data_IF_447355529921
#
_entry.id   IF_447355529921
#
_cell.length_a   1.000
_cell.length_b   1.000
_cell.length_c   1.000
_cell.angle_alpha   90.00
_cell.angle_beta   90.00
_cell.angle_gamma   90.00
#
_symmetry.space_group_name_H-M   'P 1'
#
loop_
_entity.id
_entity.type
_entity.pdbx_description
1 polymer ?
#
# COMPACT_ATOMS: atom_id res chain seq x y z
N UNK A 1 -11.11 -47.18 31.60
CA UNK A 1 -10.75 -46.03 31.70
C UNK A 1 -10.96 -45.88 29.98
N UNK A 2 -11.36 -44.62 29.38
CA UNK A 2 -11.32 -44.06 27.59
C UNK A 2 -10.64 -42.44 27.66
N UNK A 3 -9.52 -43.12 27.15
CA UNK A 3 -8.91 -41.26 26.48
C UNK A 3 -9.46 -41.03 25.74
N UNK A 4 -10.22 -39.77 26.06
CA UNK A 4 -10.38 -38.79 25.32
C UNK A 4 -9.05 -37.92 24.50
N UNK A 5 -9.72 -38.49 23.03
CA UNK A 5 -8.21 -37.54 22.34
C UNK A 5 -8.80 -35.63 21.95
N UNK A 6 -8.84 -34.91 22.75
CA UNK A 6 -8.76 -33.58 22.47
C UNK A 6 -8.46 -33.22 20.96
N UNK A 7 -8.77 -32.87 20.44
CA UNK A 7 -8.58 -32.76 18.90
C UNK A 7 -8.47 -30.84 18.92
N UNK A 8 -7.03 -30.24 18.97
CA UNK A 8 -7.08 -28.74 19.04
C UNK A 8 -7.30 -28.22 17.86
N UNK A 9 -8.20 -27.67 16.85
CA UNK A 9 -7.93 -27.31 15.52
C UNK A 9 -7.49 -25.92 15.82
N UNK A 10 -6.60 -25.92 15.70
CA UNK A 10 -5.56 -24.88 15.36
C UNK A 10 -6.16 -24.08 13.94
N UNK A 11 -6.60 -22.59 14.58
CA UNK A 11 -6.97 -21.52 13.82
C UNK A 11 -5.85 -20.70 13.32
N UNK A 12 -6.01 -21.45 12.01
CA UNK A 12 -4.43 -20.50 11.12
C UNK A 12 -5.13 -19.13 11.19
N UNK A 13 -4.28 -18.38 11.20
CA UNK A 13 -4.59 -17.15 10.81
C UNK A 13 -4.82 -17.32 9.37
N UNK A 14 -5.43 -16.69 8.76
CA UNK A 14 -5.86 -16.43 7.51
C UNK A 14 -4.84 -14.91 7.36
N UNK A 15 -3.96 -15.30 6.70
CA UNK A 15 -3.01 -14.21 6.34
C UNK A 15 -4.10 -13.55 5.29
N UNK A 16 -4.59 -12.91 5.14
CA UNK A 16 -5.39 -12.08 4.15
C UNK A 16 -4.45 -11.46 3.67
N UNK A 17 -4.24 -11.99 2.71
CA UNK A 17 -2.97 -11.12 1.37
C UNK A 17 -3.39 -10.47 0.55
N UNK A 18 -3.15 -9.15 0.18
CA UNK A 18 -3.69 -8.17 -0.39
C UNK A 18 -3.93 -8.56 -1.81
N UNK A 19 -4.84 -7.92 -2.36
CA UNK A 19 -4.90 -7.49 -4.12
C UNK A 19 -4.82 -5.75 -4.29
N UNK A 20 -3.40 -5.73 -4.95
CA UNK A 20 -3.36 -4.23 -4.89
C UNK A 20 -3.68 -4.35 -6.74
N UNK A 21 -3.40 -2.97 -7.51
CA UNK A 21 -2.84 -2.99 -8.79
C UNK A 21 -1.79 -2.50 -9.02
N UNK A 22 -0.94 -3.04 -10.09
CA UNK A 22 0.28 -2.68 -10.51
C UNK A 22 0.56 -2.39 -11.71
N UNK A 23 1.26 -1.47 -12.13
CA UNK A 23 1.91 -1.35 -13.37
C UNK A 23 3.38 -2.55 -14.02
N UNK A 24 2.73 -3.00 -15.26
CA UNK A 24 3.55 -3.82 -15.83
C UNK A 24 4.62 -2.89 -16.44
N UNK A 25 5.92 -3.89 -17.33
CA UNK A 25 6.95 -2.98 -17.64
C UNK A 25 6.55 -2.24 -18.99
N UNK A 26 5.35 -2.64 -19.39
CA UNK A 26 4.83 -1.80 -20.46
C UNK A 26 4.21 -0.97 -19.74
N UNK A 27 3.33 -0.38 -18.74
CA UNK A 27 2.63 0.70 -18.27
C UNK A 27 1.40 -0.20 -18.16
N UNK A 28 0.97 -0.96 -18.18
CA UNK A 28 -0.34 -1.59 -18.11
C UNK A 28 -0.87 -1.81 -17.08
N UNK A 29 -1.81 -1.72 -16.53
CA UNK A 29 -2.53 -2.10 -15.10
C UNK A 29 -2.81 -3.25 -15.03
N UNK A 30 -2.52 -4.16 -13.94
CA UNK A 30 -3.00 -5.58 -13.41
C UNK A 30 -3.34 -6.26 -11.73
N UNK A 31 -4.48 -6.57 -11.72
CA UNK A 31 -4.44 -7.20 -10.45
C UNK A 31 -3.39 -8.31 -10.13
N UNK A 32 -2.56 -8.12 -8.99
CA UNK A 32 -1.62 -8.90 -8.81
C UNK A 32 -2.05 -9.01 -7.52
N UNK A 33 -1.92 -10.45 -6.61
CA UNK A 33 -1.97 -10.98 -5.40
C UNK A 33 -0.79 -11.11 -5.04
N UNK A 34 -0.68 -10.77 -4.06
CA UNK A 34 1.06 -11.23 -3.16
C UNK A 34 0.55 -11.22 -1.72
N UNK A 35 1.05 -12.23 -0.79
CA UNK A 35 0.82 -12.43 0.35
C UNK A 35 1.77 -11.47 1.52
N UNK A 36 3.34 -10.97 0.82
CA UNK A 36 4.06 -10.37 1.60
C UNK A 36 3.79 -8.94 1.42
N UNK A 37 2.43 -8.17 1.08
CA UNK A 37 2.07 -7.12 0.95
C UNK A 37 1.36 -6.47 2.06
N UNK A 38 1.32 -5.36 2.96
CA UNK A 38 0.68 -4.72 3.90
C UNK A 38 -0.26 -3.64 2.79
N UNK A 39 0.16 -2.98 2.20
CA UNK A 39 -0.63 -1.97 1.37
C UNK A 39 -0.24 -1.96 -0.23
N UNK A 40 -1.22 -1.18 -0.16
CA UNK A 40 -1.26 -0.73 -1.91
C UNK A 40 -0.89 0.61 -1.94
N UNK A 41 -0.12 1.22 -3.18
CA UNK A 41 0.28 2.29 -3.32
C UNK A 41 -0.30 3.04 -4.83
N UNK A 42 -0.11 4.71 -5.30
CA UNK A 42 -0.61 4.93 -5.84
C UNK A 42 0.42 6.59 -5.56
N UNK A 43 1.36 6.81 -6.85
CA UNK A 43 1.53 7.69 -7.09
C UNK A 43 0.99 8.22 -8.10
N UNK A 44 0.18 9.30 -7.64
CA UNK A 44 -1.12 10.28 -8.67
C UNK A 44 0.04 10.56 -10.19
N UNK A 45 -0.82 10.56 -11.17
CA UNK A 45 -0.48 11.39 -12.46
C UNK A 45 -0.30 12.82 -12.93
N UNK A 46 0.36 13.24 -13.28
CA UNK A 46 0.94 14.29 -13.02
C UNK A 46 1.25 14.94 -14.07
N UNK A 47 1.32 16.53 -14.73
CA UNK A 47 1.95 17.29 -16.36
C UNK A 47 2.94 16.30 -16.66
N UNK A 48 3.51 15.94 -15.99
CA UNK A 48 5.03 15.64 -16.24
C UNK A 48 5.55 13.69 -16.49
N UNK A 49 4.16 13.13 -15.55
CA UNK A 49 4.75 11.58 -15.26
C UNK A 49 3.65 11.14 -15.01
N UNK A 50 2.98 9.77 -15.99
CA UNK A 50 2.04 9.00 -16.05
C UNK A 50 2.06 8.34 -14.37
N UNK A 51 0.53 8.06 -13.92
CA UNK A 51 0.00 7.27 -12.89
C UNK A 51 1.04 6.25 -12.46
N UNK A 52 1.37 5.81 -11.22
CA UNK A 52 2.05 4.59 -10.96
C UNK A 52 0.92 3.79 -9.76
N UNK A 53 0.79 2.44 -9.88
CA UNK A 53 0.34 1.57 -9.10
C UNK A 53 0.95 0.61 -8.68
N UNK A 54 0.84 0.09 -7.13
CA UNK A 54 1.95 -0.94 -6.87
C UNK A 54 1.40 -1.13 -5.67
N UNK A 55 1.75 -2.98 -4.99
CA UNK A 55 1.73 -3.29 -3.71
C UNK A 55 2.87 -2.75 -2.84
N UNK A 56 2.75 -2.53 -1.43
CA UNK A 56 3.86 -2.28 -0.89
C UNK A 56 4.24 -3.53 0.35
N UNK A 57 5.04 -4.01 0.36
CA UNK A 57 5.56 -5.25 1.63
C UNK A 57 6.90 -4.53 2.10
N UNK A 58 7.12 -5.23 3.49
CA UNK A 58 8.28 -4.74 4.45
C UNK A 58 9.86 -5.35 3.49
N UNK A 59 9.76 -6.41 2.15
CA UNK A 59 10.32 -6.35 1.41
C UNK A 59 11.01 -5.39 0.06
N UNK A 60 10.09 -4.14 0.22
CA UNK A 60 9.92 -3.54 -0.60
C UNK A 60 10.67 -1.87 -0.37
N UNK A 61 9.72 -1.82 0.99
CA UNK A 61 9.71 -0.40 1.48
C UNK A 61 10.03 -0.40 3.27
N UNK A 62 10.32 0.57 4.09
CA UNK A 62 10.00 0.83 5.27
C UNK A 62 8.35 1.17 5.50
N UNK A 63 7.76 0.11 5.85
CA UNK A 63 6.74 0.07 5.95
C UNK A 63 5.84 0.75 7.31
N UNK A 64 7.06 0.78 8.27
CA UNK A 64 6.70 1.10 10.04
C UNK A 64 5.75 2.39 10.19
N UNK A 65 5.93 3.79 9.25
CA UNK A 65 5.31 4.71 9.07
C UNK A 65 3.92 4.92 9.07
N UNK A 66 3.41 3.93 8.04
CA UNK A 66 2.50 3.00 7.47
C UNK A 66 1.32 2.76 8.86
N UNK A 67 2.58 1.47 9.51
CA UNK A 67 1.77 0.84 10.20
C UNK A 67 1.38 1.64 11.44
N UNK A 68 2.43 2.62 12.05
CA UNK A 68 2.52 3.55 13.20
C UNK A 68 0.85 4.55 12.54
N UNK A 69 0.63 4.92 11.34
CA UNK A 69 -0.59 6.10 11.09
C UNK A 69 -1.93 4.57 10.58
N UNK A 70 -1.87 3.76 10.13
CA UNK A 70 -2.85 2.57 10.21
C UNK A 70 -3.78 2.69 11.65
N UNK A 71 -2.67 1.99 12.63
CA UNK A 71 -2.51 1.66 13.79
C UNK A 71 -3.53 2.42 14.43
N UNK A 72 -3.43 3.83 14.60
CA UNK A 72 -4.02 5.00 14.89
C UNK A 72 -5.94 4.20 14.63
N UNK A 73 -6.32 3.82 14.11
CA UNK A 73 -7.68 3.75 13.93
C UNK A 73 -8.20 2.89 14.70
N UNK A 74 -9.55 2.83 15.38
CA UNK A 74 -10.09 2.06 16.69
C UNK A 74 -11.97 2.04 16.10
N UNK A 75 -12.61 1.95 17.05
CA UNK A 75 -14.44 1.07 16.85
C UNK A 75 -14.70 2.41 16.34
N UNK A 76 -14.54 3.77 16.38
CA UNK A 76 -14.89 5.15 16.42
C UNK A 76 -14.46 5.61 14.56
N UNK A 77 -13.55 5.14 14.41
CA UNK A 77 -13.15 6.09 13.34
C UNK A 77 -11.74 5.52 12.69
N UNK A 78 -11.70 5.15 11.69
CA UNK A 78 -10.75 4.65 10.64
C UNK A 78 -9.67 5.98 9.67
N UNK A 79 -8.54 5.43 10.02
CA UNK A 79 -7.07 5.98 8.67
C UNK A 79 -7.14 5.06 6.85
N UNK A 80 -8.32 5.51 6.45
CA UNK A 80 -8.53 4.61 4.98
C UNK A 80 -7.51 4.77 4.01
N UNK A 81 -6.45 6.07 4.11
CA UNK A 81 -5.31 6.12 3.47
C UNK A 81 -4.68 7.32 4.33
N UNK A 82 -3.12 7.29 3.63
CA UNK A 82 -2.35 8.05 3.95
C UNK A 82 -1.41 8.35 2.81
N UNK A 83 -1.93 10.15 2.50
CA UNK A 83 -0.62 10.52 1.37
C UNK A 83 0.67 11.08 1.75
N UNK A 84 1.77 11.09 1.48
CA UNK A 84 2.87 12.02 2.03
C UNK A 84 3.53 12.64 0.72
N UNK A 85 4.27 13.43 1.18
CA UNK A 85 5.12 14.07 -0.04
C UNK A 85 6.45 13.68 0.75
N UNK A 86 7.05 13.29 -0.04
CA UNK A 86 8.58 12.36 0.55
C UNK A 86 9.77 13.24 -0.64
N UNK A 87 10.93 13.89 0.47
CA UNK A 87 12.28 14.40 -0.03
C UNK A 87 13.15 13.01 0.13
N UNK A 88 13.89 13.21 -1.35
CA UNK A 88 15.06 11.93 -1.10
C UNK A 88 16.22 12.72 -1.56
N UNK A 89 17.28 12.78 -0.49
CA UNK A 89 18.35 13.41 -0.46
C UNK A 89 19.32 11.99 -1.29
N UNK A 90 19.05 12.16 -2.40
CA UNK A 90 20.42 11.32 -3.35
C UNK A 90 21.57 11.33 -3.43
N UNK A 91 21.81 12.90 -3.16
CA UNK A 91 23.61 13.16 -3.22
C UNK A 91 24.52 12.77 -2.67
N UNK A 92 24.05 12.43 -1.30
CA UNK A 92 24.68 11.10 -1.02
C UNK A 92 25.49 9.79 -1.42
N UNK A 93 24.50 9.31 -2.47
CA UNK A 93 25.10 8.39 -3.45
C UNK A 93 25.42 8.60 -4.19
N UNK A 94 25.41 9.83 -4.93
CA UNK A 94 26.81 10.06 -6.36
C UNK A 94 26.50 11.18 -6.03
N UNK A 95 27.47 12.15 -6.08
CA UNK A 95 27.57 13.49 -6.68
C UNK A 95 26.29 14.30 -8.07
N UNK A 96 25.91 13.55 -9.12
CA UNK A 96 25.36 13.39 -10.08
C UNK A 96 24.05 13.69 -9.38
N UNK A 97 23.34 13.48 -8.07
CA UNK A 97 22.20 13.40 -7.98
C UNK A 97 22.24 14.27 -6.75
N UNK A 98 22.95 15.55 -6.88
CA UNK A 98 23.24 16.85 -6.14
C UNK A 98 22.02 17.49 -5.58
N UNK A 99 20.50 17.38 -6.40
CA UNK A 99 19.56 17.83 -6.38
C UNK A 99 18.49 16.73 -5.44
N UNK A 100 17.92 17.05 -4.24
CA UNK A 100 16.83 16.06 -4.05
C UNK A 100 15.73 15.98 -4.88
N UNK A 101 14.95 15.11 -5.06
CA UNK A 101 13.93 14.01 -5.65
C UNK A 101 12.93 14.20 -4.69
N UNK A 102 11.78 14.69 -5.35
CA UNK A 102 10.53 14.87 -4.72
C UNK A 102 9.63 13.88 -5.19
N UNK A 103 8.66 13.36 -4.20
CA UNK A 103 7.73 11.84 -4.92
C UNK A 103 6.47 12.15 -3.79
N UNK A 104 5.26 12.97 -4.40
CA UNK A 104 4.15 12.27 -3.76
C UNK A 104 3.66 10.85 -3.91
N UNK A 105 3.43 10.53 -3.16
CA UNK A 105 2.29 8.68 -3.20
C UNK A 105 1.30 9.26 -2.01
N UNK A 106 0.00 7.80 -2.29
CA UNK A 106 -0.75 7.81 -1.16
C UNK A 106 -1.01 6.48 -0.72
N UNK A 107 -1.38 5.64 0.16
CA UNK A 107 -0.92 4.67 0.48
C UNK A 107 -2.51 3.94 1.25
N UNK A 108 -2.67 2.60 0.91
CA UNK A 108 -4.28 2.21 1.66
C UNK A 108 -3.98 0.59 2.15
N UNK A 109 -4.91 0.02 2.99
CA UNK A 109 -4.82 -1.03 3.41
C UNK A 109 -5.47 -1.96 3.38
N UNK A 110 -6.35 -1.96 2.25
CA UNK A 110 -7.26 -3.00 1.59
C UNK A 110 -7.11 -3.52 0.23
N UNK A 111 -8.21 -4.46 -0.56
CA UNK A 111 -7.95 -5.08 -1.31
C UNK A 111 -8.79 -3.62 -2.72
N UNK A 112 -7.48 -3.54 -3.51
CA UNK A 112 -7.54 -2.84 -4.97
C UNK A 112 -7.71 -1.66 -4.61
N UNK A 113 -7.37 -0.76 -3.07
CA UNK A 113 -7.87 0.26 -3.03
C UNK A 113 -7.09 1.54 -4.10
N UNK A 114 -5.89 0.93 -4.80
CA UNK A 114 -5.17 1.83 -5.18
C UNK A 114 -6.03 1.53 -7.09
N UNK A 115 -7.11 1.37 -7.23
CA UNK A 115 -7.74 1.60 -8.64
C UNK A 115 -7.65 2.44 -9.58
N UNK A 116 -7.70 3.55 -8.70
CA UNK A 116 -6.88 4.52 -10.00
C UNK A 116 -5.75 5.40 -10.21
N UNK A 117 -5.35 5.92 -11.09
CA UNK A 117 -3.80 6.78 -11.41
C UNK A 117 -3.87 7.99 -10.99
N UNK A 118 -5.69 8.86 -10.82
CA UNK A 118 -5.65 10.46 -10.86
C UNK A 118 -5.81 10.39 -9.19
N UNK A 119 -5.32 11.32 -8.69
CA UNK A 119 -5.24 11.63 -7.25
C UNK A 119 -6.77 11.67 -6.85
N UNK A 120 -7.49 12.46 -7.62
CA UNK A 120 -9.00 12.86 -7.39
C UNK A 120 -9.65 11.50 -7.49
N UNK A 121 -9.41 10.65 -8.59
CA UNK A 121 -10.17 9.45 -8.49
C UNK A 121 -10.51 8.52 -7.22
N UNK A 122 -8.77 8.56 -7.08
CA UNK A 122 -8.14 7.35 -5.62
C UNK A 122 -9.02 8.44 -4.92
N UNK A 123 -8.73 9.81 -4.41
CA UNK A 123 -9.48 9.86 -3.06
C UNK A 123 -11.11 10.03 -3.11
N UNK A 124 -11.65 9.49 -4.06
CA UNK A 124 -13.58 9.37 -4.36
C UNK A 124 -13.80 7.22 -4.37
N UNK A 125 -12.78 7.08 -4.65
CA UNK A 125 -12.70 5.79 -4.48
C UNK A 125 -12.15 5.43 -3.38
N UNK A 126 -11.58 5.77 -2.29
CA UNK A 126 -11.04 5.08 -0.89
C UNK A 126 -12.64 5.67 -0.17
N UNK A 127 -13.09 7.00 -0.98
CA UNK A 127 -14.54 7.35 0.09
C UNK A 127 -15.81 6.50 0.19
N UNK A 128 -15.83 5.80 -1.31
CA UNK A 128 -17.16 4.74 -1.88
C UNK A 128 -16.63 3.49 -1.50
N UNK A 129 -15.45 3.15 -1.29
CA UNK A 129 -15.47 1.63 -0.87
C UNK A 129 -15.33 1.63 0.68
N UNK A 130 -15.21 2.53 1.40
CA UNK A 130 -15.33 3.01 2.54
C UNK A 130 -16.97 3.18 3.56
N UNK A 131 -18.07 3.84 2.42
CA UNK A 131 -18.99 3.94 3.08
C UNK A 131 -20.39 3.43 3.08
#
# INVERSE_FOLDING_TARGET
MHTLAAVILGVLPFSSALICYENDDKGNVQEVYNKHWSYCALIPESEHAEGRVFGIGKDVDNVEPYDNAFQQSDSLYKVLTVCLYEKYELGKLSPRFARAEFMFRCVCNYDRCNSHQTFKGYLKAVKQDNE
#
